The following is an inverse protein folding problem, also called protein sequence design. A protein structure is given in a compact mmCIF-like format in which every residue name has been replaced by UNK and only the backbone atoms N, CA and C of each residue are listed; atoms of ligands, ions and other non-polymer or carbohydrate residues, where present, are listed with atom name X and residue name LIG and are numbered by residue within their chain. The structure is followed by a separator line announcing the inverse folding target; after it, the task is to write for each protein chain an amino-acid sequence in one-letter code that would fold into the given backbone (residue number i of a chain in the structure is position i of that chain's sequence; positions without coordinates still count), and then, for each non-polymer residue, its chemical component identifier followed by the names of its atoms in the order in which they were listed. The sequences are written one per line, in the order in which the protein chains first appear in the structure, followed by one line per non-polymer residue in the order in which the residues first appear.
data_IF_466022110258
#
_entry.id   IF_466022110258
#
_cell.length_a   1.000
_cell.length_b   1.000
_cell.length_c   1.000
_cell.angle_alpha   90.00
_cell.angle_beta   90.00
_cell.angle_gamma   90.00
#
_symmetry.space_group_name_H-M   'P 1'
#
loop_
_entity.id
_entity.type
_entity.pdbx_description
1 polymer ?
#
# COMPACT_ATOMS: atom_id res chain seq x y z
N UNK A 1 21.61 6.95 -3.48
CA UNK A 1 20.13 6.47 -3.83
C UNK A 1 20.25 5.42 -3.19
N UNK A 2 19.33 4.88 -2.35
CA UNK A 2 18.80 4.08 -2.17
C UNK A 2 17.75 3.62 -1.17
N UNK A 3 18.52 4.50 0.52
CA UNK A 3 17.07 4.19 1.61
C UNK A 3 15.85 5.16 1.46
N UNK A 4 15.39 5.65 0.88
CA UNK A 4 14.21 6.30 0.71
C UNK A 4 13.31 5.11 -0.02
N UNK A 5 13.69 4.39 -1.12
CA UNK A 5 12.63 3.44 -1.96
C UNK A 5 12.77 2.57 -0.30
N UNK A 6 13.20 1.74 0.18
CA UNK A 6 13.11 0.92 1.25
C UNK A 6 11.57 1.47 2.15
N UNK A 7 11.67 2.08 2.35
CA UNK A 7 10.17 3.03 3.52
C UNK A 7 9.34 3.64 2.30
N UNK A 8 9.58 3.87 1.37
CA UNK A 8 8.29 3.75 0.46
C UNK A 8 7.60 2.72 -0.02
N UNK A 9 7.67 1.52 0.13
CA UNK A 9 7.15 -0.03 0.19
C UNK A 9 6.63 0.42 1.50
N UNK A 10 6.99 0.41 2.64
CA UNK A 10 6.04 0.36 3.54
C UNK A 10 4.76 1.32 3.69
N UNK A 11 4.98 2.35 3.50
CA UNK A 11 3.95 3.75 3.07
C UNK A 11 2.98 3.37 2.42
N UNK A 12 3.44 2.90 1.02
CA UNK A 12 2.55 2.28 0.41
C UNK A 12 1.26 1.33 0.74
N UNK A 13 1.82 0.06 1.40
CA UNK A 13 1.49 -1.14 1.79
C UNK A 13 0.41 -0.03 3.16
N UNK A 14 0.96 0.50 3.44
CA UNK A 14 0.33 0.96 4.84
C UNK A 14 -1.25 1.90 4.10
N UNK A 15 -1.15 2.22 2.98
CA UNK A 15 -2.11 3.38 2.86
C UNK A 15 -3.19 1.99 2.00
N UNK A 16 -2.55 1.29 1.25
CA UNK A 16 -3.74 -0.16 0.70
C UNK A 16 -4.35 -0.85 1.75
N UNK A 17 -3.75 -0.88 2.81
CA UNK A 17 -4.58 -1.18 3.93
C UNK A 17 -5.41 -0.70 4.30
N UNK A 18 -5.32 1.02 4.68
CA UNK A 18 -6.66 1.60 5.01
C UNK A 18 -7.74 1.42 3.93
N UNK A 19 -7.21 1.57 2.77
CA UNK A 19 -8.26 1.92 1.62
C UNK A 19 -9.33 0.18 2.13
N UNK A 20 -8.74 -0.98 1.67
CA UNK A 20 -9.05 -2.27 1.87
C UNK A 20 -10.04 -2.53 2.84
N UNK A 21 -9.46 -1.60 4.31
CA UNK A 21 -10.04 -1.56 5.47
C UNK A 21 -11.17 -1.37 5.43
N UNK A 22 -11.21 0.29 4.39
CA UNK A 22 -12.32 1.19 4.54
C UNK A 22 -13.51 0.44 3.65
N UNK A 23 -13.09 -0.66 2.74
CA UNK A 23 -13.63 -1.30 1.67
C UNK A 23 -14.55 -2.26 2.46
N UNK A 24 -14.52 -2.71 3.68
CA UNK A 24 -15.27 -3.80 4.48
C UNK A 24 -15.70 -3.17 5.11
N UNK A 25 -16.45 -1.75 4.73
CA UNK A 25 -17.92 -1.23 5.61
C UNK A 25 -18.78 -1.76 5.10
N UNK A 26 -19.60 -1.96 6.24
CA UNK A 26 -21.22 -2.39 5.64
C UNK A 26 -20.68 -4.10 5.91
N UNK A 27 -19.89 -4.38 5.48
CA UNK A 27 -19.61 -5.85 6.21
C UNK A 27 -19.79 -5.98 8.04
N UNK A 28 -19.50 -7.33 8.08
CA UNK A 28 -19.57 -8.20 9.37
C UNK A 28 -17.85 -7.78 9.72
N UNK A 29 -16.99 -7.64 8.90
CA UNK A 29 -15.62 -7.94 9.51
C UNK A 29 -15.05 -6.27 9.49
N UNK A 30 -15.87 -5.57 9.40
CA UNK A 30 -15.45 -3.96 9.41
C UNK A 30 -15.04 -3.80 10.64
N UNK A 31 -14.26 -3.74 11.17
CA UNK A 31 -13.39 -3.25 12.70
C UNK A 31 -12.73 -1.62 12.52
N UNK A 32 -13.44 -0.98 13.79
CA UNK A 32 -12.96 0.69 13.56
C UNK A 32 -11.84 0.73 14.21
N UNK A 33 -11.46 -0.32 15.23
CA UNK A 33 -9.88 0.01 15.52
C UNK A 33 -9.06 -0.60 14.89
N UNK A 34 -8.91 -1.21 14.13
CA UNK A 34 -8.63 -1.66 12.91
C UNK A 34 -8.00 -0.84 12.28
N UNK A 35 -8.72 -0.05 11.59
CA UNK A 35 -8.96 1.08 10.65
C UNK A 35 -7.88 1.99 11.43
N UNK A 36 -8.24 2.33 12.91
CA UNK A 36 -7.43 3.38 13.98
C UNK A 36 -5.96 2.81 14.24
N UNK A 37 -5.73 1.82 14.66
CA UNK A 37 -4.56 1.36 14.42
C UNK A 37 -3.48 1.45 13.06
N UNK A 38 -4.45 1.12 12.51
CA UNK A 38 -3.03 1.05 11.24
C UNK A 38 -3.14 2.56 10.76
N UNK A 39 -3.91 3.71 11.36
CA UNK A 39 -3.48 4.98 10.59
C UNK A 39 -2.32 5.44 12.17
N UNK A 40 -2.32 4.81 12.87
CA UNK A 40 -1.65 5.64 14.08
C UNK A 40 0.38 4.56 13.39
N UNK A 41 0.42 3.29 13.22
CA UNK A 41 0.86 3.04 12.38
C UNK A 41 1.75 3.92 11.10
N UNK A 42 1.19 4.07 10.44
CA UNK A 42 1.19 5.25 9.31
C UNK A 42 1.77 6.16 9.57
N UNK A 43 0.96 7.44 10.59
CA UNK A 43 1.53 8.14 10.96
C UNK A 43 2.75 7.84 11.69
N UNK A 44 3.32 6.66 12.07
CA UNK A 44 4.17 6.81 12.70
C UNK A 44 5.40 5.94 11.86
N UNK A 45 5.58 5.56 10.69
CA UNK A 45 5.97 5.40 9.85
C UNK A 45 6.27 6.59 9.25
N UNK A 46 5.36 7.74 8.58
CA UNK A 46 6.05 8.75 8.57
C UNK A 46 6.85 9.60 9.03
N UNK A 47 6.38 9.46 10.61
CA UNK A 47 7.29 10.21 10.77
C UNK A 47 8.89 9.81 11.20
N UNK A 48 9.03 8.35 11.32
CA UNK A 48 10.64 8.03 11.48
C UNK A 48 11.23 8.65 10.14
N UNK A 49 10.56 8.43 8.86
CA UNK A 49 10.98 8.53 7.70
C UNK A 49 11.11 10.03 7.20
N UNK A 50 10.95 11.16 8.42
CA UNK A 50 10.73 12.63 7.75
C UNK A 50 11.29 12.88 7.07
N UNK A 51 12.77 12.87 6.74
CA UNK A 51 13.44 13.73 6.10
C UNK A 51 13.39 13.42 4.72
N UNK A 52 13.76 12.64 4.55
CA UNK A 52 13.87 11.56 2.96
C UNK A 52 12.61 11.30 2.19
N UNK A 53 11.45 11.00 3.14
CA UNK A 53 9.98 10.74 2.53
C UNK A 53 9.62 11.71 1.94
N UNK A 54 9.65 13.11 2.69
CA UNK A 54 8.79 14.26 2.47
C UNK A 54 9.34 15.13 1.38
N UNK A 55 10.50 15.13 1.29
CA UNK A 55 11.42 15.27 -0.29
C UNK A 55 10.90 14.29 -1.20
N UNK A 56 10.06 13.48 -1.37
CA UNK A 56 9.91 12.36 -2.90
C UNK A 56 8.25 12.75 -2.62
N UNK A 57 7.96 12.76 -1.98
CA UNK A 57 6.24 12.97 -1.62
C UNK A 57 5.65 14.16 -1.92
N UNK A 58 6.78 15.61 -0.97
CA UNK A 58 6.31 16.94 -1.50
C UNK A 58 6.66 17.40 -2.83
N UNK A 59 8.09 16.92 -3.70
CA UNK A 59 8.27 16.89 -4.53
C UNK A 59 7.66 16.30 -5.74
N UNK A 60 7.16 15.69 -5.93
CA UNK A 60 6.18 14.74 -6.80
C UNK A 60 4.61 13.99 -6.17
N UNK A 61 3.44 14.83 -5.41
CA UNK A 61 2.29 13.94 -4.83
C UNK A 61 1.79 12.97 -6.17
N UNK A 62 1.64 13.76 -7.05
CA UNK A 62 1.28 12.79 -8.19
C UNK A 62 1.52 11.51 -8.84
N UNK A 63 3.33 11.32 -8.47
CA UNK A 63 3.63 10.64 -9.05
C UNK A 63 3.48 9.57 -8.14
N UNK A 64 3.47 10.19 -6.42
CA UNK A 64 3.11 8.78 -5.50
C UNK A 64 1.52 7.99 -6.09
N UNK A 65 0.57 8.80 -6.14
CA UNK A 65 -0.79 8.66 -6.20
C UNK A 65 -1.10 8.14 -7.54
N UNK A 66 -0.32 8.17 -8.45
CA UNK A 66 -0.10 7.30 -9.66
C UNK A 66 0.45 5.77 -9.34
N UNK A 67 1.58 5.80 -8.55
CA UNK A 67 2.23 4.45 -7.91
C UNK A 67 1.54 3.60 -7.19
N UNK A 68 0.51 4.32 -6.28
CA UNK A 68 -0.54 3.60 -5.30
C UNK A 68 -1.33 3.02 -6.04
N UNK A 69 -1.97 3.88 -6.88
CA UNK A 69 -3.08 3.24 -8.02
C UNK A 69 -2.93 2.43 -9.00
N UNK A 70 -1.29 1.84 -9.25
CA UNK A 70 -0.98 1.16 -10.10
C UNK A 70 -0.63 -0.21 -9.43
N UNK A 71 -0.14 -0.15 -8.19
CA UNK A 71 -0.19 -0.90 -7.47
C UNK A 71 -1.80 -1.59 -6.40
N UNK A 72 -2.66 -0.64 -6.36
CA UNK A 72 -3.64 -0.98 -5.95
C UNK A 72 -4.88 -1.82 -6.91
N UNK A 73 -4.44 -1.89 -8.35
CA UNK A 73 -4.90 -2.04 -9.51
C UNK A 73 -4.14 -3.55 -9.73
N UNK A 74 -3.08 -3.70 -9.51
CA UNK A 74 -2.00 -5.01 -9.34
C UNK A 74 -3.21 -6.10 -7.96
N UNK A 75 -3.18 -5.05 -6.76
CA UNK A 75 -3.62 -6.21 -5.73
C UNK A 75 -4.99 -6.71 -5.89
N UNK A 76 -6.21 -5.95 -6.49
CA UNK A 76 -7.22 -6.04 -7.11
C UNK A 76 -7.51 -7.19 -8.09
N UNK A 77 -6.12 -7.15 -8.93
CA UNK A 77 -6.22 -8.04 -9.75
C UNK A 77 -6.15 -9.87 -8.93
N UNK A 78 -4.76 -9.49 -8.36
CA UNK A 78 -4.43 -10.79 -7.43
C UNK A 78 -5.52 -11.11 -6.71
N UNK A 79 -6.54 -10.12 -5.92
CA UNK A 79 -7.19 -10.57 -4.95
C UNK A 79 -8.31 -11.56 -5.79
N UNK A 80 -8.80 -11.26 -6.91
CA UNK A 80 -9.87 -11.66 -7.88
C UNK A 80 -9.40 -13.24 -8.52
N UNK A 81 -8.23 -13.52 -8.61
CA UNK A 81 -7.11 -14.55 -9.05
C UNK A 81 -7.71 -15.91 -8.27
N UNK A 82 -8.02 -16.86 -8.99
CA UNK A 82 -8.10 -18.50 -8.52
C UNK A 82 -6.33 -18.42 -7.87
N UNK A 83 -6.00 -19.48 -7.41
CA UNK A 83 -5.04 -19.90 -6.12
C UNK A 83 -3.92 -20.19 -7.40
N UNK A 84 -4.62 -21.08 -8.74
CA UNK A 84 -3.64 -21.66 -9.84
C UNK A 84 -3.52 -20.93 -10.71
N UNK A 85 -3.71 -19.57 -10.86
CA UNK A 85 -3.14 -18.31 -11.71
C UNK A 85 -2.49 -17.68 -11.16
N UNK A 86 -2.66 -17.49 -9.46
CA UNK A 86 -1.93 -16.65 -8.69
C UNK A 86 -0.12 -17.70 -8.47
N UNK A 87 -0.36 -18.79 -8.59
CA UNK A 87 0.92 -19.71 -8.91
C UNK A 87 2.24 -19.52 -10.35
N UNK A 88 1.43 -19.38 -11.08
CA UNK A 88 1.52 -18.81 -12.61
C UNK A 88 2.21 -17.67 -12.69
N UNK A 89 1.81 -16.49 -11.96
CA UNK A 89 1.92 -15.07 -11.69
C UNK A 89 3.57 -14.85 -11.33
N UNK A 90 3.91 -15.71 -10.49
CA UNK A 90 5.77 -15.77 -10.61
C UNK A 90 6.32 -15.42 -11.58
N UNK A 91 5.45 -17.01 -12.64
CA UNK A 91 6.64 -17.33 -13.17
C UNK A 91 6.81 -16.02 -14.66
N UNK A 92 5.57 -15.59 -14.66
CA UNK A 92 5.75 -14.44 -15.26
C UNK A 92 6.34 -13.06 -15.07
N UNK A 93 6.35 -12.73 -13.88
CA UNK A 93 6.77 -11.63 -12.90
C UNK A 93 8.25 -11.98 -12.95
N UNK A 94 9.16 -13.02 -12.68
CA UNK A 94 10.74 -12.85 -13.07
C UNK A 94 11.19 -13.42 -14.56
N UNK A 95 10.23 -12.82 -15.40
CA UNK A 95 10.79 -13.12 -16.78
C UNK A 95 11.06 -11.76 -16.99
#
# INVERSE_FOLDING_TARGET
MDKARIYVKSVILSQLLIDANDDLEGTQFYDTRLKTDVKRLEKTLVKAINKQFMIIYNNNPELMHNIMRKVEGLVNKLSGCQIDDLTMLETVIDK
#
